data_IF_861127438571
#
_entry.id   IF_861127438571
#
_cell.length_a   1.000
_cell.length_b   1.000
_cell.length_c   1.000
_cell.angle_alpha   90.00
_cell.angle_beta   90.00
_cell.angle_gamma   90.00
#
_symmetry.space_group_name_H-M   'P 1'
#
loop_
_entity.id
_entity.type
_entity.pdbx_description
1 polymer ?
#
# COMPACT_ATOMS: atom_id res chain seq x y z
N UNK A 1 16.75 -17.54 -32.19
CA UNK A 1 17.80 -17.75 -31.28
C UNK A 1 17.14 -16.55 -30.43
N UNK A 2 16.85 -16.78 -29.45
CA UNK A 2 16.91 -16.00 -28.26
C UNK A 2 18.12 -15.68 -27.59
N UNK A 3 18.43 -14.80 -27.54
CA UNK A 3 19.88 -14.12 -26.70
C UNK A 3 19.38 -14.23 -25.74
N UNK A 4 20.19 -15.23 -24.99
CA UNK A 4 20.46 -15.27 -23.37
C UNK A 4 20.50 -14.12 -22.89
N UNK A 5 19.73 -13.37 -22.36
CA UNK A 5 19.60 -12.17 -21.28
C UNK A 5 20.48 -12.07 -20.38
N UNK A 6 21.86 -11.55 -20.64
CA UNK A 6 23.23 -11.78 -19.66
C UNK A 6 22.82 -11.38 -17.89
N UNK A 7 22.83 -12.65 -17.06
CA UNK A 7 22.51 -12.71 -15.55
C UNK A 7 23.49 -11.84 -15.14
N UNK A 8 22.62 -10.73 -14.00
CA UNK A 8 23.23 -9.76 -13.35
C UNK A 8 23.69 -10.82 -11.65
N UNK A 9 22.46 -11.12 -11.20
CA UNK A 9 22.07 -11.56 -9.53
C UNK A 9 22.46 -13.33 -9.73
N UNK A 10 23.03 -13.22 -8.80
CA UNK A 10 22.46 -14.78 -8.30
C UNK A 10 21.21 -15.09 -7.75
N UNK A 11 21.13 -16.18 -7.27
CA UNK A 11 19.65 -16.47 -6.42
C UNK A 11 19.66 -15.95 -5.46
N UNK A 12 20.74 -16.12 -4.64
CA UNK A 12 20.71 -15.94 -3.07
C UNK A 12 20.60 -14.15 -2.73
N UNK A 13 21.58 -13.41 -3.90
CA UNK A 13 21.13 -11.93 -4.29
C UNK A 13 19.83 -11.92 -3.93
N UNK A 14 19.16 -12.16 -4.87
CA UNK A 14 17.93 -11.94 -5.22
C UNK A 14 17.02 -12.64 -4.03
N UNK A 15 17.08 -13.25 -3.42
CA UNK A 15 16.44 -13.53 -1.68
C UNK A 15 17.01 -12.52 -0.93
N UNK A 16 18.07 -12.33 -0.70
CA UNK A 16 18.53 -11.06 -0.07
C UNK A 16 17.74 -9.68 -0.12
N UNK A 17 18.11 -9.83 -1.60
CA UNK A 17 17.39 -7.98 -1.54
C UNK A 17 15.78 -7.91 -1.39
N UNK A 18 15.06 -9.18 -1.84
CA UNK A 18 13.59 -9.22 -1.49
C UNK A 18 13.37 -9.56 -0.44
N UNK A 19 13.92 -10.32 0.90
CA UNK A 19 14.06 -10.22 2.30
C UNK A 19 13.97 -8.60 3.15
N UNK A 20 14.69 -7.40 2.14
CA UNK A 20 14.28 -6.54 2.24
C UNK A 20 12.71 -5.88 2.48
N UNK A 21 11.75 -6.57 2.16
CA UNK A 21 10.13 -5.72 2.47
C UNK A 21 10.16 -6.63 3.52
N UNK A 22 10.90 -7.76 3.96
CA UNK A 22 10.21 -8.28 5.26
C UNK A 22 10.92 -6.94 6.36
N UNK A 23 11.76 -6.78 6.47
CA UNK A 23 12.58 -5.23 6.89
C UNK A 23 11.69 -3.96 7.15
N UNK A 24 10.55 -3.88 5.96
CA UNK A 24 10.00 -2.88 5.70
C UNK A 24 8.33 -3.27 6.52
N UNK A 25 8.01 -4.04 6.09
CA UNK A 25 6.88 -4.48 6.51
C UNK A 25 6.49 -5.06 7.91
N UNK A 26 7.72 -5.17 8.64
CA UNK A 26 7.58 -5.53 10.19
C UNK A 26 7.83 -4.18 10.82
N UNK A 27 8.45 -3.33 10.46
CA UNK A 27 7.96 -1.89 10.80
C UNK A 27 6.80 -1.12 10.50
N UNK A 28 6.60 -1.37 9.25
CA UNK A 28 5.19 -0.14 8.73
C UNK A 28 3.91 -1.12 9.25
N UNK A 29 3.87 -2.75 9.38
CA UNK A 29 2.89 -3.42 9.42
C UNK A 29 2.84 -2.91 11.15
N UNK A 30 3.48 -3.32 11.85
CA UNK A 30 3.57 -2.59 13.52
C UNK A 30 3.20 -1.15 13.62
N UNK A 31 3.07 -0.60 12.59
CA UNK A 31 2.55 1.17 12.78
C UNK A 31 1.41 1.04 12.10
N UNK A 32 1.11 0.55 11.18
CA UNK A 32 -0.36 0.25 10.43
C UNK A 32 -1.24 0.03 11.18
N UNK A 33 -0.79 -1.12 11.90
CA UNK A 33 -2.07 -2.04 12.15
C UNK A 33 -2.32 -1.97 13.63
N UNK A 34 -1.21 -1.52 14.70
CA UNK A 34 -1.41 -1.38 16.04
C UNK A 34 -0.91 0.17 16.79
N UNK A 35 -0.63 1.07 15.91
CA UNK A 35 -0.54 1.83 16.91
C UNK A 35 -1.41 2.70 17.52
N UNK A 36 -2.27 2.90 16.39
CA UNK A 36 -3.58 3.37 17.14
C UNK A 36 -4.06 2.95 18.41
N UNK A 37 -4.54 1.75 18.13
CA UNK A 37 -4.46 0.67 19.62
C UNK A 37 -3.51 1.19 20.59
N UNK A 38 -2.54 1.09 20.61
CA UNK A 38 -1.35 1.55 21.40
C UNK A 38 -1.47 2.75 21.93
N UNK A 39 -1.71 3.82 21.18
CA UNK A 39 -2.45 5.19 21.92
C UNK A 39 -3.47 5.41 22.28
N UNK A 40 -4.47 4.79 22.05
CA UNK A 40 -5.65 4.36 22.61
C UNK A 40 -6.11 3.27 23.52
N UNK A 41 -5.71 2.71 23.56
CA UNK A 41 -5.75 1.43 24.85
C UNK A 41 -5.07 1.48 25.54
N UNK A 42 -3.53 1.34 25.58
CA UNK A 42 -2.54 1.79 26.56
C UNK A 42 -2.56 2.95 26.95
N UNK A 43 -2.17 4.07 25.92
CA UNK A 43 -1.80 5.50 26.88
C UNK A 43 -2.84 6.09 26.92
N UNK A 44 -4.61 6.08 26.66
CA UNK A 44 -5.46 6.43 26.73
C UNK A 44 -6.20 7.33 25.84
N UNK A 45 -5.41 7.92 25.23
CA UNK A 45 -5.37 9.16 24.14
C UNK A 45 -6.23 8.99 22.74
N UNK A 46 -7.17 10.17 22.59
CA UNK A 46 -7.91 10.69 21.96
C UNK A 46 -7.66 10.56 20.99
N UNK A 47 -8.89 9.13 19.98
CA UNK A 47 -8.46 8.54 18.66
C UNK A 47 -8.69 9.77 17.33
N UNK A 48 -9.64 10.25 17.78
CA UNK A 48 -9.90 11.37 16.84
C UNK A 48 -8.60 12.61 16.77
N UNK A 49 -7.91 13.12 17.88
CA UNK A 49 -6.47 14.05 17.60
C UNK A 49 -5.76 12.87 16.58
N UNK A 50 -5.52 11.42 17.33
CA UNK A 50 -4.39 10.86 16.71
C UNK A 50 -4.44 10.93 15.32
N UNK A 51 -6.12 10.70 14.83
CA UNK A 51 -6.03 10.36 13.42
C UNK A 51 -6.46 11.67 12.59
N UNK A 52 -6.37 12.61 12.96
CA UNK A 52 -6.14 14.03 12.62
C UNK A 52 -4.05 14.22 12.46
N UNK A 53 -3.83 13.44 13.49
CA UNK A 53 -1.72 13.38 13.59
C UNK A 53 -1.50 12.91 11.95
N UNK A 54 -2.33 12.00 12.49
CA UNK A 54 -1.67 10.89 10.97
C UNK A 54 -2.02 11.57 9.71
N UNK A 55 -3.37 12.11 9.53
CA UNK A 55 -3.37 12.77 8.10
C UNK A 55 -2.44 13.43 7.84
N UNK A 56 -1.91 14.08 8.59
CA UNK A 56 -1.19 15.65 8.65
C UNK A 56 -0.16 14.86 8.41
N UNK A 57 0.42 13.97 8.89
CA UNK A 57 1.92 13.32 8.43
C UNK A 57 1.86 12.57 7.04
N UNK A 58 0.44 11.86 6.85
CA UNK A 58 0.74 11.27 5.47
C UNK A 58 0.89 12.97 4.25
N UNK A 59 0.88 13.96 4.94
CA UNK A 59 0.78 15.07 3.76
C UNK A 59 1.86 15.30 3.55
N UNK A 60 2.73 15.66 4.80
CA UNK A 60 4.53 15.49 4.93
C UNK A 60 4.98 14.58 4.15
N UNK A 61 4.20 13.10 3.87
CA UNK A 61 5.47 12.26 3.73
C UNK A 61 4.81 12.40 2.21
N UNK A 62 3.68 12.80 1.45
CA UNK A 62 4.20 13.35 0.04
C UNK A 62 4.92 14.23 -0.60
N UNK A 63 5.18 15.93 0.48
CA UNK A 63 6.25 16.12 -0.12
C UNK A 63 7.44 15.46 0.38
N UNK A 64 8.05 15.06 1.25
CA UNK A 64 9.15 13.94 1.52
C UNK A 64 9.74 13.06 0.33
N UNK A 65 8.95 12.74 -0.54
CA UNK A 65 8.89 11.66 -1.60
C UNK A 65 9.54 12.79 -2.58
N UNK A 66 9.19 13.69 -2.91
CA UNK A 66 9.92 14.38 -3.88
C UNK A 66 11.65 15.16 -3.49
N UNK A 67 11.36 15.27 -2.35
CA UNK A 67 12.93 15.40 -1.78
C UNK A 67 14.05 14.44 -1.80
N UNK A 68 13.23 13.35 -1.08
CA UNK A 68 14.53 12.63 -1.36
C UNK A 68 14.28 11.89 -2.28
N UNK A 69 13.45 11.31 -3.35
CA UNK A 69 14.31 11.21 -4.86
C UNK A 69 14.97 11.95 -5.30
N UNK A 70 14.60 13.21 -5.57
CA UNK A 70 16.12 13.87 -6.13
C UNK A 70 17.27 14.30 -5.03
N UNK A 71 17.23 14.12 -3.87
CA UNK A 71 18.33 13.76 -2.97
C UNK A 71 19.31 12.14 -3.29
N UNK A 72 18.56 11.62 -3.54
CA UNK A 72 19.09 10.24 -4.13
C UNK A 72 19.74 10.15 -5.47
N UNK A 73 19.20 10.60 -6.53
CA UNK A 73 19.83 10.58 -7.81
C UNK A 73 21.05 11.65 -7.52
N UNK A 74 21.35 12.60 -6.70
CA UNK A 74 22.33 13.42 -6.93
C UNK A 74 23.48 12.73 -5.95
N UNK A 75 23.29 11.48 -5.39
CA UNK A 75 24.20 11.01 -4.34
C UNK A 75 25.03 10.36 -4.91
N UNK A 76 26.48 10.84 -4.50
CA UNK A 76 27.69 10.31 -4.83
C UNK A 76 28.38 9.32 -4.02
N UNK A 77 28.51 8.46 -3.69
CA UNK A 77 29.25 7.59 -2.44
C UNK A 77 29.95 6.15 -2.94
N UNK A 78 30.86 5.77 -2.16
CA UNK A 78 31.66 4.33 -2.44
C UNK A 78 30.87 3.50 -2.60
N UNK A 79 29.36 3.54 -1.77
CA UNK A 79 28.71 2.47 -1.93
C UNK A 79 27.44 2.36 -3.20
N UNK A 80 27.53 3.76 -3.65
CA UNK A 80 26.50 3.65 -4.78
C UNK A 80 25.84 5.10 -4.19
N UNK A 81 23.97 5.18 -5.11
CA UNK A 81 23.39 6.27 -4.97
C UNK A 81 22.34 5.56 -4.07
N UNK A 82 21.91 4.36 -4.26
CA UNK A 82 20.34 4.08 -3.16
C UNK A 82 21.09 3.41 -2.13
N UNK A 83 22.24 2.35 -1.93
CA UNK A 83 22.32 1.78 -0.51
C UNK A 83 23.11 2.67 -0.02
N UNK A 84 23.39 3.86 0.28
CA UNK A 84 23.65 4.16 1.77
C UNK A 84 22.61 4.73 2.28
N UNK A 85 21.60 5.08 1.46
CA UNK A 85 20.11 5.58 2.01
C UNK A 85 19.44 4.41 2.25
N UNK A 86 19.45 3.98 2.12
CA UNK A 86 18.62 2.22 2.59
C UNK A 86 19.26 1.79 4.17
N UNK A 87 20.92 2.02 4.25
CA UNK A 87 21.49 1.53 5.31
C UNK A 87 21.39 3.11 6.85
N UNK A 88 21.52 4.26 6.47
CA UNK A 88 21.50 5.18 7.35
C UNK A 88 19.93 5.34 7.51
N UNK A 89 18.72 5.32 6.61
CA UNK A 89 17.56 5.03 7.15
C UNK A 89 17.09 4.39 7.67
N UNK A 90 17.32 3.41 7.48
CA UNK A 90 16.99 2.11 8.44
C UNK A 90 17.66 1.90 9.69
N UNK A 91 18.27 3.18 10.37
CA UNK A 91 18.29 3.31 11.24
C UNK A 91 17.60 3.84 12.44
N UNK A 92 17.08 5.45 11.49
CA UNK A 92 15.97 5.92 11.60
C UNK A 92 14.84 5.54 12.33
N UNK A 93 14.42 4.75 10.32
CA UNK A 93 13.56 3.78 11.11
C UNK A 93 13.26 2.78 12.77
N UNK A 94 14.42 2.46 12.51
CA UNK A 94 14.44 1.27 13.41
C UNK A 94 14.43 1.80 15.11
N UNK A 95 15.31 3.41 15.23
CA UNK A 95 14.77 4.40 16.71
C UNK A 95 13.15 4.46 16.54
N UNK A 96 12.89 5.88 15.66
CA UNK A 96 12.22 6.35 15.64
C UNK A 96 11.01 5.16 16.05
N UNK A 97 10.62 3.63 15.29
CA UNK A 97 10.01 2.92 15.83
C UNK A 97 9.68 2.82 17.52
N UNK A 98 10.88 2.48 17.65
CA UNK A 98 11.38 2.27 19.15
C UNK A 98 10.54 3.28 20.33
N UNK A 99 11.41 4.58 20.01
CA UNK A 99 10.49 5.58 20.58
C UNK A 99 9.03 5.94 20.60
N UNK A 100 8.64 5.62 19.41
CA UNK A 100 7.08 5.73 18.90
C UNK A 100 6.16 4.71 20.00
N UNK A 101 6.43 3.60 20.06
CA UNK A 101 5.97 2.52 21.38
C UNK A 101 6.85 2.49 22.70
N UNK A 102 7.12 4.08 22.78
CA UNK A 102 8.13 4.31 24.06
C UNK A 102 7.67 5.62 24.79
N UNK A 103 6.48 5.83 24.73
CA UNK A 103 6.22 7.16 24.66
C UNK A 103 6.34 7.63 26.72
N UNK A 104 6.71 8.43 27.17
CA UNK A 104 6.83 8.21 28.53
C UNK A 104 5.70 8.82 29.52
N UNK A 105 4.87 7.73 30.01
CA UNK A 105 3.35 7.76 30.87
C UNK A 105 3.35 9.16 31.51
N UNK A 106 4.82 9.83 31.97
CA UNK A 106 4.74 11.12 33.36
C UNK A 106 4.47 12.22 32.25
N UNK A 107 4.54 12.38 30.99
CA UNK A 107 4.27 13.56 30.40
C UNK A 107 2.50 13.81 30.16
N UNK A 108 2.33 15.36 30.20
CA UNK A 108 1.11 15.84 30.04
C UNK A 108 0.36 15.33 28.64
N UNK A 109 -0.81 15.08 28.10
CA UNK A 109 -1.72 14.86 27.48
C UNK A 109 -0.85 15.37 26.21
N UNK A 110 -0.71 17.02 26.14
CA UNK A 110 -0.41 17.67 24.51
C UNK A 110 1.05 17.31 24.68
N UNK A 111 1.64 17.13 25.52
CA UNK A 111 2.95 16.41 25.31
C UNK A 111 3.26 15.08 24.61
N UNK A 112 2.31 14.35 24.92
CA UNK A 112 2.42 12.91 24.33
C UNK A 112 1.54 12.91 22.92
N UNK A 113 0.75 13.76 22.63
CA UNK A 113 0.20 13.71 21.48
C UNK A 113 1.55 14.84 20.28
N UNK A 114 2.34 15.53 21.21
CA UNK A 114 3.70 16.03 20.36
C UNK A 114 4.55 15.28 19.80
N UNK A 115 4.81 14.11 21.09
CA UNK A 115 5.84 13.19 21.04
C UNK A 115 5.55 12.55 20.23
N UNK A 116 4.14 12.20 19.84
CA UNK A 116 3.51 10.53 18.93
C UNK A 116 3.75 11.45 17.52
N UNK A 117 3.53 12.81 17.06
CA UNK A 117 3.18 13.48 16.09
C UNK A 117 4.68 13.67 15.69
N UNK A 118 5.92 13.94 16.20
CA UNK A 118 7.73 14.19 16.35
C UNK A 118 7.39 12.74 15.56
N UNK A 119 7.81 11.87 16.46
CA UNK A 119 8.31 10.43 15.87
C UNK A 119 7.65 9.55 15.17
N UNK A 120 6.11 9.73 14.86
CA UNK A 120 5.74 8.82 13.71
C UNK A 120 5.63 9.96 12.54
N UNK A 121 5.94 10.97 12.50
CA UNK A 121 6.06 12.26 11.20
C UNK A 121 8.25 11.40 10.61
N UNK A 122 8.67 11.70 11.95
CA UNK A 122 10.33 11.50 11.38
C UNK A 122 9.99 10.10 10.84
N UNK A 123 9.65 8.62 11.39
CA UNK A 123 9.22 7.77 11.11
C UNK A 123 8.91 7.30 9.52
N UNK A 124 7.66 7.94 9.14
CA UNK A 124 6.69 7.71 7.88
C UNK A 124 7.56 8.83 6.92
N UNK A 125 7.71 9.67 7.06
CA UNK A 125 7.83 11.11 6.01
C UNK A 125 9.74 11.17 6.06
N UNK A 126 10.30 11.08 6.80
CA UNK A 126 11.82 10.80 6.76
C UNK A 126 12.35 9.76 6.15
N UNK A 127 12.51 9.00 7.41
CA UNK A 127 13.44 7.77 7.23
C UNK A 127 12.86 6.31 6.22
N UNK A 128 11.37 6.09 6.43
CA UNK A 128 10.82 5.23 5.51
C UNK A 128 10.52 5.42 4.32
N UNK A 129 10.14 7.19 3.84
CA UNK A 129 10.52 6.99 2.47
C UNK A 129 11.32 7.26 1.83
N UNK A 130 12.63 7.88 2.58
CA UNK A 130 14.19 7.75 2.34
C UNK A 130 14.47 6.22 1.91
N UNK A 131 14.18 5.27 2.51
CA UNK A 131 14.73 4.27 2.60
C UNK A 131 13.33 3.22 1.82
N UNK A 132 12.29 3.58 1.40
CA UNK A 132 11.95 2.80 0.31
C UNK A 132 11.76 3.21 -1.22
N UNK A 133 12.02 4.52 -1.19
CA UNK A 133 12.55 5.06 -2.78
C UNK A 133 13.90 4.52 -3.13
N UNK A 134 14.78 4.48 -2.16
CA UNK A 134 16.29 3.88 -2.26
C UNK A 134 15.92 2.34 -2.49
N UNK A 135 15.49 1.74 -2.21
CA UNK A 135 14.93 0.26 -2.25
C UNK A 135 14.57 0.04 -3.70
N UNK A 136 13.69 0.72 -4.11
CA UNK A 136 12.60 1.06 -5.04
C UNK A 136 13.57 1.01 -6.24
N UNK A 137 14.72 2.11 -6.01
CA UNK A 137 15.59 2.50 -7.39
C UNK A 137 16.59 1.69 -7.02
N UNK A 138 16.96 0.68 -6.05
CA UNK A 138 18.01 -0.58 -6.35
C UNK A 138 17.92 -1.03 -7.61
N UNK A 139 16.62 -1.53 -7.28
CA UNK A 139 15.83 -2.59 -8.11
C UNK A 139 16.60 -2.58 -9.53
N UNK A 140 16.49 -1.42 -9.82
CA UNK A 140 16.87 -0.76 -11.37
C UNK A 140 18.85 -0.49 -11.29
N UNK A 141 18.98 -0.38 -10.27
CA UNK A 141 20.45 -0.22 -10.10
C UNK A 141 21.55 -1.28 -10.13
N UNK A 142 21.08 -2.74 -9.51
CA UNK A 142 21.47 -3.76 -9.30
C UNK A 142 21.61 -4.71 -11.03
N UNK A 143 20.67 -4.58 -11.57
CA UNK A 143 20.76 -5.40 -13.14
C UNK A 143 19.82 -4.78 -13.86
N UNK A 144 20.01 -4.97 -15.24
CA UNK A 144 19.76 -4.89 -16.56
C UNK A 144 18.53 -5.21 -17.03
N UNK A 145 18.63 -6.96 -16.91
CA UNK A 145 17.79 -8.30 -17.19
C UNK A 145 16.28 -7.40 -16.83
N UNK A 146 15.38 -7.63 -17.94
CA UNK A 146 13.70 -7.42 -17.44
C UNK A 146 13.20 -8.37 -16.57
N UNK A 147 13.51 -9.54 -17.16
CA UNK A 147 13.10 -11.15 -16.28
C UNK A 147 13.90 -10.99 -15.14
N UNK A 148 15.53 -10.78 -14.55
CA UNK A 148 15.49 -10.39 -13.15
C UNK A 148 14.66 -9.64 -12.21
N UNK A 149 14.97 -8.30 -12.92
CA UNK A 149 13.27 -7.08 -12.25
C UNK A 149 12.03 -8.09 -11.63
N UNK A 150 11.47 -8.17 -12.89
CA UNK A 150 10.31 -9.61 -12.70
C UNK A 150 10.36 -10.25 -11.61
N UNK A 151 11.87 -10.89 -11.14
CA UNK A 151 12.15 -11.49 -10.52
C UNK A 151 11.60 -11.26 -8.72
N UNK A 152 12.47 -9.97 -8.90
CA UNK A 152 12.61 -9.13 -7.38
C UNK A 152 11.73 -8.83 -6.95
N UNK A 153 10.58 -8.29 -7.91
CA UNK A 153 9.83 -7.85 -8.05
C UNK A 153 8.50 -8.97 -7.06
N UNK A 154 8.93 -10.06 -7.93
CA UNK A 154 7.93 -11.01 -7.45
C UNK A 154 8.57 -12.08 -5.98
N UNK A 155 9.60 -11.65 -5.60
CA UNK A 155 10.11 -12.29 -4.00
C UNK A 155 9.80 -11.19 -3.41
N UNK A 156 10.24 -9.58 -3.73
CA UNK A 156 9.38 -8.59 -2.55
C UNK A 156 8.47 -8.83 -2.79
N UNK A 157 6.98 -8.98 -3.19
CA UNK A 157 5.70 -9.47 -3.24
C UNK A 157 5.68 -10.63 -2.11
N UNK A 158 6.34 -11.53 -2.12
CA UNK A 158 6.20 -12.93 -1.50
C UNK A 158 6.33 -12.70 -0.21
N UNK A 159 7.93 -12.33 0.38
CA UNK A 159 8.53 -11.67 1.59
C UNK A 159 7.01 -10.54 2.00
N UNK A 160 6.91 -9.19 1.69
CA UNK A 160 5.57 -8.72 2.13
C UNK A 160 4.52 -9.14 2.45
N UNK A 161 3.92 -10.51 1.78
CA UNK A 161 2.61 -11.48 2.23
C UNK A 161 3.20 -11.93 3.32
N UNK A 162 4.29 -12.85 3.34
CA UNK A 162 4.49 -13.51 4.44
C UNK A 162 4.66 -12.69 5.95
N UNK A 163 5.35 -11.33 5.93
CA UNK A 163 5.64 -10.80 7.03
C UNK A 163 4.47 -9.98 7.73
N UNK A 164 3.21 -9.72 6.81
CA UNK A 164 1.83 -9.03 7.10
C UNK A 164 1.08 -10.16 7.94
N UNK A 165 1.27 -11.45 7.52
CA UNK A 165 0.78 -12.91 8.25
C UNK A 165 1.78 -12.95 9.53
N UNK A 166 3.19 -13.22 9.03
CA UNK A 166 3.35 -13.36 10.18
C UNK A 166 3.18 -12.19 11.98
N UNK A 167 3.03 -10.96 11.19
CA UNK A 167 3.15 -10.23 12.16
C UNK A 167 1.38 -10.43 13.00
N UNK A 168 0.65 -10.65 12.30
CA UNK A 168 -0.55 -10.82 12.66
C UNK A 168 -0.62 -11.62 13.78
N UNK A 169 -0.27 -12.26 13.50
CA UNK A 169 -0.19 -13.88 14.18
C UNK A 169 0.41 -13.64 15.39
N UNK A 170 1.63 -12.73 15.54
CA UNK A 170 2.67 -12.75 16.14
C UNK A 170 2.46 -11.66 17.54
N UNK A 171 2.32 -10.31 16.94
CA UNK A 171 2.10 -9.09 17.65
C UNK A 171 1.32 -9.64 18.80
N UNK A 172 0.53 -9.40 18.82
CA UNK A 172 -0.74 -9.61 20.54
C UNK A 172 -0.19 -10.29 21.14
N UNK A 173 0.24 -11.78 20.75
CA UNK A 173 1.04 -12.94 21.52
C UNK A 173 2.30 -12.06 22.05
N UNK A 174 3.19 -11.79 21.26
CA UNK A 174 4.40 -11.34 22.06
C UNK A 174 3.69 -10.36 23.17
N UNK A 175 3.25 -9.03 22.91
CA UNK A 175 2.72 -7.63 23.71
C UNK A 175 2.41 -8.46 25.28
N UNK A 176 1.07 -9.85 24.85
CA UNK A 176 1.17 -10.16 26.20
C UNK A 176 1.99 -10.97 26.97
N UNK A 177 2.77 -12.12 25.95
CA UNK A 177 4.42 -12.09 26.46
C UNK A 177 4.91 -11.70 27.37
N UNK A 178 5.50 -10.52 26.94
CA UNK A 178 6.26 -9.41 27.25
C UNK A 178 5.89 -8.45 28.49
N UNK A 179 4.42 -9.15 29.22
CA UNK A 179 3.88 -8.26 30.46
C UNK A 179 2.83 -7.23 30.17
N UNK A 180 2.40 -7.09 29.13
CA UNK A 180 1.70 -6.29 28.01
C UNK A 180 1.73 -5.19 28.29
N UNK A 181 0.45 -4.21 28.03
CA UNK A 181 0.93 -2.60 28.36
C UNK A 181 1.88 -1.94 27.42
N UNK A 182 2.47 -0.67 28.05
CA UNK A 182 3.53 -0.23 27.24
C UNK A 182 4.77 -0.80 27.13
N UNK A 183 5.12 -1.92 28.35
CA UNK A 183 6.63 -2.63 28.10
C UNK A 183 6.11 -3.70 27.59
N UNK A 184 5.27 -4.25 27.31
CA UNK A 184 5.14 -5.19 25.89
C UNK A 184 5.32 -4.75 24.81
N UNK A 185 4.81 -3.60 24.59
CA UNK A 185 4.51 -2.69 22.94
C UNK A 185 5.74 -2.00 22.87
N UNK A 186 6.45 -1.92 23.83
CA UNK A 186 8.26 -1.74 23.40
C UNK A 186 8.80 -2.57 23.25
N UNK A 187 8.92 -3.52 24.01
CA UNK A 187 9.49 -4.64 23.87
C UNK A 187 9.48 -5.31 22.34
N UNK A 188 8.30 -5.63 21.70
CA UNK A 188 7.73 -5.87 20.53
C UNK A 188 8.75 -4.52 19.39
N UNK A 189 8.05 -3.42 20.00
CA UNK A 189 8.79 -1.99 18.54
C UNK A 189 10.26 -2.67 19.05
N UNK A 190 11.58 -3.09 19.86
CA UNK A 190 12.96 -3.43 19.86
C UNK A 190 13.11 -4.54 19.01
N UNK A 191 12.35 -5.67 19.13
CA UNK A 191 12.69 -7.03 18.67
C UNK A 191 12.44 -6.50 16.53
N UNK A 192 11.21 -6.01 16.46
CA UNK A 192 10.65 -5.50 15.06
C UNK A 192 11.83 -4.57 14.29
N UNK A 193 12.30 -3.50 15.29
CA UNK A 193 13.30 -2.60 14.81
C UNK A 193 14.68 -3.55 14.42
N UNK A 194 15.04 -4.02 15.19
CA UNK A 194 16.44 -5.22 15.44
C UNK A 194 16.15 -5.95 14.03
N UNK A 195 15.02 -6.57 13.89
CA UNK A 195 15.03 -7.84 13.01
C UNK A 195 15.10 -6.84 11.07
N UNK A 196 14.21 -5.88 11.63
CA UNK A 196 14.13 -4.54 10.34
C UNK A 196 15.82 -4.13 9.89
N UNK A 197 16.27 -3.62 11.25
CA UNK A 197 17.78 -3.14 10.73
C UNK A 197 18.87 -4.35 10.29
N UNK A 198 18.55 -5.63 11.21
CA UNK A 198 19.57 -6.83 10.31
C UNK A 198 18.83 -7.09 8.93
N UNK A 199 18.03 -7.16 8.29
CA UNK A 199 17.56 -8.14 7.53
C UNK A 199 17.42 -6.71 6.53
N UNK A 200 17.10 -5.50 6.54
CA UNK A 200 17.78 -4.44 5.71
C UNK A 200 19.07 -4.57 5.42
N UNK A 201 20.03 -4.36 6.30
CA UNK A 201 21.62 -4.12 6.33
C UNK A 201 21.72 -5.52 5.20
N UNK A 202 21.51 -6.75 5.61
CA UNK A 202 22.18 -8.06 4.78
C UNK A 202 20.95 -7.68 3.38
N UNK A 203 20.27 -7.17 3.26
CA UNK A 203 19.60 -6.77 1.72
C UNK A 203 20.36 -6.37 1.09
N UNK A 204 20.94 -4.88 1.55
CA UNK A 204 21.72 -3.70 0.65
C UNK A 204 22.87 -4.40 0.40
N UNK A 205 23.48 -5.14 1.59
CA UNK A 205 24.93 -5.41 1.59
C UNK A 205 25.13 -6.32 0.24
N UNK A 206 24.13 -7.51 0.48
CA UNK A 206 24.58 -8.65 -0.19
C UNK A 206 24.39 -8.22 -1.98
N UNK A 207 23.75 -6.87 -2.56
CA UNK A 207 23.78 -6.93 -4.01
C UNK A 207 25.18 -5.70 -4.21
N UNK A 208 25.42 -5.24 -5.35
CA UNK A 208 26.36 -4.04 -5.30
C UNK A 208 25.24 -3.27 -6.51
N UNK A 209 25.75 -2.22 -6.82
CA UNK A 209 25.08 -1.33 -7.64
C UNK A 209 25.78 -1.39 -9.46
N UNK A 210 25.30 -1.70 -9.97
CA UNK A 210 26.37 -1.41 -11.73
C UNK A 210 26.78 -0.21 -11.68
N UNK A 211 28.50 -0.13 -12.42
CA UNK A 211 28.88 1.01 -12.85
C UNK A 211 28.19 1.93 -13.89
N UNK A 212 28.26 3.17 -13.45
CA UNK A 212 27.48 4.18 -14.14
C UNK A 212 27.79 4.44 -16.11
N UNK A 213 29.22 4.50 -15.93
CA UNK A 213 29.55 4.19 -17.39
C UNK A 213 28.55 2.87 -18.51
N UNK A 214 28.25 2.03 -17.97
CA UNK A 214 27.06 1.25 -18.54
C UNK A 214 25.59 2.13 -18.30
N UNK A 215 25.67 2.69 -17.46
CA UNK A 215 23.99 3.56 -18.08
C UNK A 215 23.39 4.48 -18.98
N UNK A 216 24.98 4.89 -19.48
CA UNK A 216 24.65 5.61 -20.83
C UNK A 216 24.23 5.43 -22.12
N UNK A 217 24.37 3.71 -21.83
CA UNK A 217 24.32 2.66 -23.69
C UNK A 217 22.27 2.40 -23.11
N UNK A 218 22.08 2.70 -22.49
CA UNK A 218 20.17 2.37 -22.63
C UNK A 218 19.79 3.75 -22.25
N UNK A 219 20.33 4.93 -22.47
CA UNK A 219 19.78 6.27 -22.52
C UNK A 219 19.15 6.01 -24.49
N UNK A 220 17.87 6.18 -24.40
CA UNK A 220 16.87 6.40 -25.46
C UNK A 220 17.04 5.66 -27.11
N UNK A 221 16.00 4.85 -26.77
CA UNK A 221 15.53 4.50 -27.93
C UNK A 221 14.03 4.18 -27.34
N UNK A 222 13.35 5.05 -26.35
CA UNK A 222 12.31 5.25 -26.19
C UNK A 222 11.79 6.31 -24.98
N UNK A 223 12.50 7.57 -25.21
CA UNK A 223 11.54 8.55 -25.41
C UNK A 223 11.04 8.80 -26.38
N UNK A 224 9.92 8.76 -26.33
CA UNK A 224 9.16 9.78 -27.49
C UNK A 224 9.67 11.33 -27.55
N UNK A 225 9.99 11.91 -28.39
CA UNK A 225 10.08 13.29 -28.22
C UNK A 225 8.84 13.96 -27.56
N UNK A 226 8.97 14.24 -26.31
CA UNK A 226 7.94 15.15 -25.23
C UNK A 226 7.55 16.45 -26.01
N UNK A 227 6.66 16.59 -26.75
CA UNK A 227 6.43 17.46 -27.03
C UNK A 227 6.40 18.56 -25.54
N UNK A 228 7.15 19.69 -25.60
CA UNK A 228 7.39 20.38 -24.83
C UNK A 228 6.28 21.10 -24.18
N UNK A 229 5.29 20.05 -23.77
CA UNK A 229 3.81 21.02 -23.28
C UNK A 229 3.92 21.42 -21.98
N UNK A 230 3.91 22.61 -21.71
CA UNK A 230 4.20 22.92 -20.35
C UNK A 230 2.98 22.40 -18.98
N UNK A 231 3.73 22.06 -17.72
CA UNK A 231 3.35 21.58 -16.73
C UNK A 231 1.45 22.18 -16.42
N UNK A 232 1.38 23.59 -16.47
CA UNK A 232 -0.07 24.06 -16.38
C UNK A 232 -0.87 22.96 -18.01
N UNK A 233 -0.48 23.09 -18.91
CA UNK A 233 -1.24 22.99 -19.87
C UNK A 233 -1.28 21.22 -19.65
N UNK A 234 -0.05 20.44 -19.30
CA UNK A 234 -0.74 19.03 -19.15
C UNK A 234 -1.41 18.82 -17.93
N UNK A 235 -1.70 19.36 -17.01
CA UNK A 235 -2.17 18.89 -15.68
C UNK A 235 -4.13 19.60 -16.14
N UNK A 236 -3.95 20.24 -17.31
CA UNK A 236 -5.45 20.90 -17.78
C UNK A 236 -5.75 19.76 -18.64
N UNK A 237 -4.90 18.96 -19.57
CA UNK A 237 -5.47 17.89 -20.18
C UNK A 237 -5.91 16.77 -19.42
N UNK A 238 -5.01 16.37 -18.32
CA UNK A 238 -5.29 15.63 -17.01
C UNK A 238 -6.66 15.77 -17.22
N UNK A 239 -7.00 16.96 -16.06
CA UNK A 239 -8.32 17.19 -15.62
C UNK A 239 -9.56 17.03 -16.78
N UNK A 240 -9.15 17.67 -17.74
CA UNK A 240 -10.20 17.64 -18.42
C UNK A 240 -10.57 16.14 -19.37
N UNK A 241 -9.82 15.65 -19.16
CA UNK A 241 -9.84 13.30 -19.26
C UNK A 241 -10.95 12.92 -18.21
N UNK A 242 -11.88 12.62 -18.44
CA UNK A 242 -12.89 12.33 -17.92
C UNK A 242 -12.52 10.56 -17.30
N UNK A 243 -11.74 9.96 -18.39
CA UNK A 243 -11.38 8.58 -17.95
C UNK A 243 -10.41 8.55 -16.89
N UNK A 244 -9.56 9.50 -16.85
CA UNK A 244 -8.43 9.75 -15.64
C UNK A 244 -8.93 10.79 -14.64
N UNK A 245 -9.92 11.40 -14.20
CA UNK A 245 -10.76 11.74 -13.23
C UNK A 245 -11.40 10.33 -12.46
N UNK A 246 -12.04 9.46 -13.50
CA UNK A 246 -12.89 8.32 -13.07
C UNK A 246 -11.31 7.42 -12.56
N UNK A 247 -10.34 6.99 -12.76
CA UNK A 247 -8.92 6.43 -12.05
C UNK A 247 -8.86 7.08 -11.21
N UNK A 248 -8.41 8.32 -10.81
CA UNK A 248 -7.89 9.24 -10.00
C UNK A 248 -9.58 8.86 -8.37
N UNK A 249 -10.24 8.43 -8.91
CA UNK A 249 -11.20 8.45 -7.80
C UNK A 249 -11.27 7.04 -7.32
N UNK A 250 -11.07 6.00 -8.65
CA UNK A 250 -10.84 4.45 -8.00
C UNK A 250 -9.98 4.58 -7.26
N UNK A 251 -8.96 5.23 -7.56
CA UNK A 251 -7.68 4.86 -6.77
C UNK A 251 -7.81 5.37 -5.18
N UNK A 252 -8.15 6.42 -4.89
CA UNK A 252 -8.73 6.95 -3.97
C UNK A 252 -9.84 6.19 -3.12
N UNK A 253 -10.47 5.65 -3.83
CA UNK A 253 -11.49 4.98 -2.81
C UNK A 253 -11.02 3.76 -2.53
N UNK A 254 -10.07 2.71 -3.30
CA UNK A 254 -9.47 1.76 -3.19
C UNK A 254 -8.80 1.64 -1.75
N UNK A 255 -7.22 2.93 -1.80
CA UNK A 255 -6.55 3.04 -0.81
C UNK A 255 -7.56 3.51 0.48
N UNK A 256 -8.53 4.42 0.14
CA UNK A 256 -9.48 4.52 1.40
C UNK A 256 -10.06 3.63 2.25
N UNK A 257 -10.43 2.60 1.56
CA UNK A 257 -11.14 1.22 1.81
C UNK A 257 -9.98 0.61 2.45
N UNK A 258 -9.25 0.33 2.02
CA UNK A 258 -7.79 -1.19 1.93
C UNK A 258 -7.10 -0.54 3.78
N UNK A 259 -6.63 1.17 3.91
CA UNK A 259 -6.46 1.41 4.72
C UNK A 259 -7.19 1.62 6.28
N UNK A 260 -8.82 1.64 5.55
CA UNK A 260 -9.70 1.77 6.69
C UNK A 260 -9.70 0.47 7.75
N UNK A 261 -10.00 -0.62 6.72
CA UNK A 261 -10.31 -2.26 6.69
C UNK A 261 -8.73 -2.46 7.73
N UNK A 262 -7.69 -2.17 7.20
CA UNK A 262 -6.30 -2.46 7.74
C UNK A 262 -6.04 -2.06 9.38
N UNK A 263 -6.83 -0.49 9.35
CA UNK A 263 -6.37 0.29 10.88
C UNK A 263 -7.56 -0.41 11.47
N UNK A 264 -9.24 -0.60 11.38
CA UNK A 264 -10.07 -1.11 11.66
C UNK A 264 -9.82 -2.90 12.13
N UNK A 265 -8.87 -3.39 11.37
CA UNK A 265 -8.79 -4.92 11.49
C UNK A 265 -8.94 -5.81 12.92
N UNK A 266 -7.73 -4.89 13.80
CA UNK A 266 -7.28 -5.70 15.09
C UNK A 266 -8.18 -4.83 16.18
N UNK A 267 -9.48 -3.72 16.16
CA UNK A 267 -10.55 -3.77 16.89
C UNK A 267 -11.44 -4.83 16.47
N UNK A 268 -11.41 -4.78 15.07
CA UNK A 268 -12.81 -5.81 14.95
C UNK A 268 -12.55 -7.19 15.65
N UNK A 269 -11.26 -7.83 15.16
CA UNK A 269 -11.02 -8.97 15.69
C UNK A 269 -10.79 -9.05 17.91
N UNK A 270 -10.63 -7.72 18.33
CA UNK A 270 -10.58 -7.67 19.31
C UNK A 270 -11.98 -7.54 20.33
N UNK A 271 -12.95 -6.71 19.73
CA UNK A 271 -13.87 -6.29 20.58
C UNK A 271 -15.32 -6.77 19.43
N UNK A 272 -15.36 -7.41 18.42
CA UNK A 272 -16.20 -8.05 17.98
C UNK A 272 -16.29 -9.72 17.97
N UNK A 273 -14.89 -10.17 17.60
CA UNK A 273 -15.12 -11.49 17.89
C UNK A 273 -14.49 -12.11 19.07
N UNK A 274 -14.10 -10.93 19.77
CA UNK A 274 -13.25 -11.40 21.85
C UNK A 274 -11.76 -11.57 21.45
N UNK A 275 -11.40 -12.03 20.04
CA UNK A 275 -9.56 -12.40 20.05
C UNK A 275 -9.33 -12.32 19.33
N UNK A 276 -8.01 -10.95 19.69
CA UNK A 276 -7.00 -10.46 19.05
C UNK A 276 -6.35 -11.23 17.85
N UNK A 277 -6.09 -12.50 18.21
CA UNK A 277 -5.41 -13.20 17.76
C UNK A 277 -5.35 -13.76 16.47
N UNK A 278 -6.78 -13.71 16.24
CA UNK A 278 -7.51 -14.09 15.05
C UNK A 278 -6.98 -12.81 13.27
N UNK A 279 -6.31 -11.78 14.09
CA UNK A 279 -6.02 -10.87 12.94
C UNK A 279 -5.00 -11.62 11.97
N UNK A 280 -4.18 -12.65 12.66
CA UNK A 280 -2.97 -13.31 11.82
C UNK A 280 -4.02 -14.19 10.49
N UNK A 281 -5.04 -14.44 10.85
CA UNK A 281 -5.86 -15.44 10.26
C UNK A 281 -6.94 -14.90 9.01
N UNK A 282 -7.49 -13.62 9.45
CA UNK A 282 -8.27 -12.74 8.43
C UNK A 282 -6.69 -12.36 7.74
N UNK A 283 -5.83 -11.71 8.27
CA UNK A 283 -4.86 -11.16 7.11
C UNK A 283 -4.50 -12.24 6.38
N UNK A 284 -4.26 -13.83 6.50
CA UNK A 284 -3.76 -14.80 5.15
C UNK A 284 -5.20 -14.39 4.59
N UNK A 285 -6.73 -14.50 4.79
CA UNK A 285 -7.88 -14.59 4.27
C UNK A 285 -8.20 -13.43 3.55
N UNK A 286 -7.17 -12.02 3.36
CA UNK A 286 -7.31 -11.28 2.55
C UNK A 286 -5.86 -11.29 1.64
N UNK A 287 -4.56 -12.26 2.20
CA UNK A 287 -3.52 -11.54 1.19
C UNK A 287 -3.72 -12.89 0.17
N UNK A 288 -3.64 -14.39 0.76
CA UNK A 288 -3.69 -15.30 -0.10
C UNK A 288 -4.51 -15.19 -1.62
N UNK A 289 -5.69 -14.77 -1.29
CA UNK A 289 -7.35 -14.23 -2.54
C UNK A 289 -6.61 -13.76 -3.61
N UNK A 290 -6.00 -12.54 -3.17
CA UNK A 290 -4.76 -11.60 -3.96
C UNK A 290 -3.78 -12.11 -4.95
N UNK A 291 -3.16 -13.28 -4.71
CA UNK A 291 -2.51 -13.93 -5.22
C UNK A 291 -3.18 -14.84 -5.84
N UNK A 292 -4.09 -15.58 -5.81
CA UNK A 292 -4.81 -16.21 -6.63
C UNK A 292 -5.40 -15.63 -7.70
N UNK A 293 -6.14 -14.27 -7.50
CA UNK A 293 -6.60 -13.41 -8.36
C UNK A 293 -4.88 -13.01 -9.59
N UNK A 294 -4.25 -12.71 -9.28
CA UNK A 294 -3.05 -12.23 -9.98
C UNK A 294 -2.76 -12.96 -10.80
N UNK A 295 -2.65 -14.82 -10.45
CA UNK A 295 -2.49 -15.63 -11.31
C UNK A 295 -3.60 -15.99 -12.85
N UNK A 296 -4.70 -16.02 -11.67
CA UNK A 296 -6.23 -16.07 -13.08
C UNK A 296 -6.21 -14.41 -13.98
N UNK A 297 -5.90 -13.61 -12.95
CA UNK A 297 -6.44 -12.08 -13.78
C UNK A 297 -5.85 -12.25 -15.85
N UNK A 298 -4.47 -11.95 -15.52
CA UNK A 298 -4.01 -12.38 -17.18
C UNK A 298 -5.15 -13.81 -18.13
N UNK A 299 -5.14 -14.70 -17.56
CA UNK A 299 -6.46 -15.79 -18.69
C UNK A 299 -7.49 -15.14 -18.95
N UNK A 300 -8.00 -14.40 -17.63
CA UNK A 300 -9.52 -13.64 -17.76
C UNK A 300 -9.37 -12.72 -18.83
N UNK A 301 -8.70 -11.71 -18.54
CA UNK A 301 -8.59 -10.50 -19.74
C UNK A 301 -8.27 -11.26 -20.90
N UNK A 302 -7.21 -12.09 -21.60
CA UNK A 302 -6.84 -12.65 -22.68
C UNK A 302 -8.45 -13.18 -23.42
N UNK A 303 -9.61 -13.89 -22.21
CA UNK A 303 -10.82 -14.79 -22.43
C UNK A 303 -11.24 -13.20 -23.24
N UNK A 304 -11.58 -12.63 -22.10
CA UNK A 304 -12.85 -11.41 -22.39
C UNK A 304 -12.46 -10.15 -23.31
N UNK A 305 -11.06 -10.24 -23.84
CA UNK A 305 -10.03 -9.29 -24.12
C UNK A 305 -10.86 -7.61 -23.65
N UNK A 306 -10.77 -7.53 -22.25
CA UNK A 306 -10.93 -6.14 -22.15
C UNK A 306 -10.79 -6.13 -20.29
N UNK A 307 -9.90 -5.36 -19.91
CA UNK A 307 -9.66 -5.52 -18.60
C UNK A 307 -10.64 -4.45 -17.62
N UNK A 308 -11.59 -3.92 -18.06
CA UNK A 308 -12.64 -3.03 -17.68
C UNK A 308 -13.54 -4.33 -16.82
N UNK A 309 -14.05 -4.91 -17.91
CA UNK A 309 -15.18 -6.21 -17.90
C UNK A 309 -14.70 -6.93 -16.90
N UNK A 310 -12.94 -7.75 -16.90
CA UNK A 310 -12.98 -8.50 -15.43
C UNK A 310 -12.86 -7.81 -14.66
N UNK A 311 -12.41 -6.48 -14.15
CA UNK A 311 -12.90 -5.97 -13.10
C UNK A 311 -13.97 -5.29 -12.58
N UNK A 312 -15.10 -5.22 -13.74
CA UNK A 312 -16.47 -5.08 -12.91
C UNK A 312 -17.65 -6.02 -12.77
N UNK A 313 -17.17 -7.03 -13.59
CA UNK A 313 -17.47 -8.87 -13.50
C UNK A 313 -16.74 -9.13 -11.87
N UNK A 314 -15.88 -8.77 -11.37
CA UNK A 314 -14.68 -9.33 -10.66
C UNK A 314 -15.64 -8.20 -8.89
N UNK A 315 -16.04 -6.97 -9.18
CA UNK A 315 -16.25 -5.75 -7.88
C UNK A 315 -18.18 -6.77 -7.74
N UNK A 316 -18.58 -6.58 -9.29
CA UNK A 316 -20.25 -7.17 -9.25
C UNK A 316 -20.13 -8.37 -8.02
N UNK A 317 -19.22 -9.64 -8.49
CA UNK A 317 -19.23 -10.67 -7.85
C UNK A 317 -18.82 -10.78 -6.23
N UNK A 318 -17.72 -9.62 -6.18
CA UNK A 318 -17.21 -9.64 -4.76
C UNK A 318 -18.10 -9.01 -3.58
N UNK A 319 -18.53 -7.44 -4.74
CA UNK A 319 -20.34 -6.99 -3.48
C UNK A 319 -21.19 -8.06 -3.28
N UNK A 320 -21.35 -9.09 -4.25
CA UNK A 320 -22.66 -9.92 -4.04
C UNK A 320 -22.36 -10.54 -2.60
N UNK A 321 -20.91 -11.17 -2.63
CA UNK A 321 -20.47 -11.85 -1.69
C UNK A 321 -19.95 -11.00 -0.29
N UNK A 322 -19.77 -9.89 -0.40
CA UNK A 322 -19.65 -8.81 0.83
C UNK A 322 -21.23 -8.62 1.39
N UNK A 323 -22.54 -9.12 0.72
CA UNK A 323 -23.26 -9.04 1.20
C UNK A 323 -23.63 -10.14 2.22
N UNK A 324 -23.25 -11.46 1.85
CA UNK A 324 -23.47 -12.23 2.52
C UNK A 324 -22.28 -12.51 3.62
N UNK A 325 -20.95 -11.91 3.55
CA UNK A 325 -20.19 -11.49 4.61
C UNK A 325 -20.54 -10.90 5.77
N UNK A 326 -21.22 -9.65 5.58
CA UNK A 326 -22.62 -9.02 6.45
C UNK A 326 -23.08 -9.69 7.31
N UNK A 327 -23.92 -10.60 6.50
CA UNK A 327 -25.06 -11.48 7.45
C UNK A 327 -24.49 -12.63 8.10
N UNK A 328 -22.91 -13.19 7.86
CA UNK A 328 -22.66 -14.10 8.72
C UNK A 328 -21.57 -13.26 9.72
N UNK A 329 -21.17 -12.31 9.79
CA UNK A 329 -20.59 -11.48 10.48
C UNK A 329 -21.33 -10.82 11.80
N UNK A 330 -22.89 -10.85 11.01
CA UNK A 330 -23.87 -10.25 12.33
C UNK A 330 -24.10 -11.52 13.28
N UNK A 331 -24.21 -12.53 12.42
CA UNK A 331 -24.10 -14.01 13.27
C UNK A 331 -23.00 -14.67 13.71
N UNK A 332 -21.71 -14.09 14.06
CA UNK A 332 -20.30 -14.18 14.74
C UNK A 332 -20.18 -15.71 13.66
N UNK A 333 -20.35 -16.30 12.82
CA UNK A 333 -20.35 -17.58 12.31
C UNK A 333 -18.52 -17.37 11.37
N UNK A 334 -17.76 -17.56 12.08
CA UNK A 334 -16.26 -17.61 11.51
C UNK A 334 -16.12 -18.57 10.83
N UNK A 335 -16.50 -19.46 10.46
CA UNK A 335 -16.30 -20.18 9.35
C UNK A 335 -16.23 -19.68 7.89
N UNK A 336 -17.87 -19.25 8.33
CA UNK A 336 -18.64 -18.70 6.87
C UNK A 336 -18.23 -17.44 6.66
N UNK A 337 -17.72 -16.15 7.49
CA UNK A 337 -16.94 -15.00 7.46
C UNK A 337 -15.71 -15.70 6.44
N UNK A 338 -14.79 -16.24 7.26
CA UNK A 338 -13.45 -16.68 6.52
C UNK A 338 -14.08 -17.06 5.31
N UNK A 339 -14.82 -17.99 4.83
CA UNK A 339 -15.15 -18.35 3.34
C UNK A 339 -15.68 -17.32 2.45
N UNK A 340 -16.53 -16.30 2.87
CA UNK A 340 -16.97 -15.10 1.97
C UNK A 340 -15.60 -14.29 1.92
N UNK A 341 -15.26 -14.04 3.02
CA UNK A 341 -13.77 -12.74 3.03
C UNK A 341 -12.68 -13.66 1.68
N UNK A 342 -12.46 -14.53 1.82
CA UNK A 342 -12.00 -15.39 1.05
C UNK A 342 -12.52 -15.09 -0.46
N UNK A 343 -13.72 -15.58 -0.49
CA UNK A 343 -14.05 -15.50 -2.35
C UNK A 343 -14.35 -13.98 -2.83
N UNK A 344 -14.56 -13.27 -1.66
CA UNK A 344 -14.87 -11.63 -2.04
C UNK A 344 -13.39 -11.20 -2.46
N UNK A 345 -12.70 -11.79 -1.72
CA UNK A 345 -11.11 -11.13 -1.60
C UNK A 345 -10.65 -11.38 -3.58
N UNK A 346 -11.03 -12.56 -3.65
CA UNK A 346 -10.49 -13.86 -4.78
C UNK A 346 -10.99 -12.87 -6.12
N UNK A 347 -12.65 -12.22 -6.10
CA UNK A 347 -12.67 -11.51 -7.27
C UNK A 347 -12.61 -9.92 -7.06
N UNK A 348 -12.32 -9.22 -6.32
CA UNK A 348 -11.72 -8.25 -5.79
C UNK A 348 -10.23 -7.86 -6.32
N UNK A 349 -9.14 -8.97 -6.09
CA UNK A 349 -8.38 -8.82 -6.58
C UNK A 349 -7.81 -8.70 -7.95
N UNK A 350 -8.55 -8.70 -8.72
CA UNK A 350 -8.30 -9.08 -10.07
C UNK A 350 -7.79 -7.71 -10.24
N UNK A 351 -8.28 -6.46 -10.23
CA UNK A 351 -8.15 -4.98 -9.83
C UNK A 351 -6.66 -4.73 -9.63
N UNK A 352 -6.09 -5.32 -8.37
CA UNK A 352 -4.73 -5.08 -8.08
C UNK A 352 -3.62 -5.64 -9.43
N UNK A 353 -4.17 -6.39 -9.96
CA UNK A 353 -2.81 -6.53 -11.22
C UNK A 353 -3.14 -5.88 -12.67
N UNK A 354 -4.23 -4.97 -12.43
CA UNK A 354 -4.45 -4.20 -13.87
C UNK A 354 -5.04 -2.81 -13.92
N UNK A 355 -4.93 -2.24 -12.55
CA UNK A 355 -5.03 -0.83 -12.41
C UNK A 355 -3.86 -0.31 -12.96
N UNK A 356 -2.67 -0.59 -13.03
CA UNK A 356 -1.85 0.11 -13.82
C UNK A 356 -1.63 0.34 -15.36
N UNK A 357 -2.19 -0.71 -15.76
CA UNK A 357 -2.36 -1.11 -17.44
C UNK A 357 -3.81 -0.75 -17.59
N UNK A 358 -4.91 0.13 -17.34
CA UNK A 358 -5.67 0.80 -17.35
C UNK A 358 -4.97 2.17 -17.34
N UNK A 359 -4.30 2.68 -16.67
CA UNK A 359 -3.29 4.09 -16.93
C UNK A 359 -3.14 4.31 -18.57
N UNK A 360 -2.21 3.27 -18.43
CA UNK A 360 -1.77 2.81 -19.74
C UNK A 360 -2.90 3.34 -20.86
N UNK A 361 -4.15 2.66 -20.74
CA UNK A 361 -5.44 2.74 -21.88
C UNK A 361 -5.90 4.01 -21.70
N UNK A 362 -5.40 4.80 -20.81
CA UNK A 362 -6.18 6.15 -20.69
C UNK A 362 -5.31 7.25 -21.03
N UNK A 363 -3.80 6.65 -21.12
CA UNK A 363 -2.89 7.36 -21.89
C UNK A 363 -2.90 7.38 -22.69
N UNK A 364 -3.04 5.76 -23.40
CA UNK A 364 -3.69 5.67 -25.33
C UNK A 364 -4.58 6.48 -25.47
N UNK A 365 -5.59 6.83 -24.87
CA UNK A 365 -6.83 7.33 -25.42
C UNK A 365 -6.73 9.22 -25.20
N UNK A 366 -5.62 9.64 -24.42
CA UNK A 366 -5.17 11.00 -24.74
C UNK A 366 -4.60 11.29 -25.88
N UNK A 367 -3.84 10.35 -26.23
CA UNK A 367 -3.04 10.24 -27.35
C UNK A 367 -3.59 9.96 -28.77
N UNK A 368 -4.61 9.60 -28.92
CA UNK A 368 -5.92 9.30 -29.85
C UNK A 368 -6.49 10.11 -29.92
N UNK A 369 -6.87 11.03 -29.34
CA UNK A 369 -7.91 12.20 -28.93
C UNK A 369 -6.77 13.45 -29.34
N UNK A 370 -5.90 13.69 -28.71
CA UNK A 370 -5.46 14.98 -28.41
C UNK A 370 -4.38 14.96 -29.14
N UNK A 371 -3.11 14.12 -29.63
CA UNK A 371 -2.05 14.10 -30.14
C UNK A 371 -0.67 14.02 -29.59
N UNK A 372 -1.08 13.97 -27.97
CA UNK A 372 -0.03 14.21 -26.75
C UNK A 372 0.59 13.19 -25.76
N UNK A 373 1.45 12.76 -25.76
CA UNK A 373 2.07 12.03 -25.23
C UNK A 373 2.06 12.34 -23.44
N UNK A 374 1.60 11.85 -22.44
CA UNK A 374 1.64 12.51 -20.87
C UNK A 374 2.23 11.77 -19.74
N UNK A 375 2.27 10.18 -20.43
CA UNK A 375 2.32 8.89 -19.90
C UNK A 375 2.46 9.12 -17.87
N UNK A 376 4.07 10.09 -18.24
CA UNK A 376 4.49 10.26 -17.15
C UNK A 376 3.18 11.10 -15.70
N UNK A 377 2.82 12.07 -16.34
CA UNK A 377 1.98 12.31 -15.49
C UNK A 377 0.72 11.55 -15.27
N UNK A 378 0.69 10.88 -16.10
CA UNK A 378 -0.97 10.09 -16.08
C UNK A 378 -1.06 9.10 -14.62
N UNK A 379 0.27 8.53 -14.74
CA UNK A 379 0.74 7.64 -13.14
C UNK A 379 0.62 8.38 -12.22
N UNK A 380 0.60 9.58 -12.31
CA UNK A 380 0.18 10.56 -10.77
C UNK A 380 -0.92 9.94 -10.23
N UNK A 381 -1.98 9.48 -10.44
CA UNK A 381 -3.15 9.06 -10.34
C UNK A 381 -3.17 8.57 -9.26
N UNK A 382 -2.33 7.09 -9.69
CA UNK A 382 -1.81 5.86 -8.45
C UNK A 382 -0.95 6.82 -6.85
N UNK A 383 -0.40 7.69 -7.16
CA UNK A 383 0.39 8.68 -6.10
C UNK A 383 -0.31 9.27 -5.41
N UNK A 384 -1.62 9.91 -5.83
CA UNK A 384 -2.98 10.63 -5.11
C UNK A 384 -3.56 9.71 -4.45
N UNK A 385 -3.74 8.37 -5.28
CA UNK A 385 -4.74 7.69 -4.39
C UNK A 385 -4.21 7.19 -3.10
N UNK A 386 -2.66 6.59 -3.11
CA UNK A 386 -2.07 6.13 -2.44
C UNK A 386 -2.10 7.13 -0.99
N UNK A 387 -1.99 8.49 -1.51
CA UNK A 387 -1.43 9.23 -0.23
C UNK A 387 -2.74 9.75 -0.05
N UNK A 388 -3.70 10.04 -0.69
CA UNK A 388 -4.88 11.05 -0.41
C UNK A 388 -5.85 10.27 0.21
N UNK A 389 -5.97 8.75 -0.69
CA UNK A 389 -6.82 7.87 -0.10
C UNK A 389 -6.36 7.09 0.89
N UNK A 390 -5.61 6.45 0.62
CA UNK A 390 -4.29 6.03 1.99
C UNK A 390 -5.01 6.93 3.72
N UNK A 391 -4.62 8.17 3.34
CA UNK A 391 -3.87 9.10 4.43
C UNK A 391 -5.38 9.93 5.19
N UNK A 392 -6.78 9.71 4.52
CA UNK A 392 -7.85 10.10 4.81
C UNK A 392 -8.47 8.95 5.07
N UNK A 393 -8.26 7.35 4.67
CA UNK A 393 -8.49 5.64 4.98
C UNK A 393 -7.91 5.54 6.95
N UNK A 394 -6.88 5.96 7.30
CA UNK A 394 -6.31 5.52 8.00
C UNK A 394 -7.00 6.77 9.23
N UNK A 395 -7.40 7.85 9.07
CA UNK A 395 -7.22 9.03 9.89
C UNK A 395 -8.44 8.77 9.41
N UNK A 396 -9.64 8.23 9.17
CA UNK A 396 -11.07 7.68 9.33
C UNK A 396 -11.16 6.78 10.54
N UNK A 397 -10.13 6.18 10.41
CA UNK A 397 -10.29 4.84 12.13
C UNK A 397 -10.47 5.53 13.11
N UNK A 398 -9.41 6.32 13.38
CA UNK A 398 -9.39 7.65 14.63
C UNK A 398 -10.51 8.19 14.66
N UNK A 399 -11.19 8.93 13.74
CA UNK A 399 -12.50 10.02 13.86
C UNK A 399 -13.60 9.01 13.90
N UNK A 400 -13.70 7.65 13.38
CA UNK A 400 -15.11 7.11 13.20
C UNK A 400 -15.11 6.17 14.67
N UNK A 401 -13.97 5.90 15.26
CA UNK A 401 -14.04 5.36 16.71
C UNK A 401 -14.36 6.49 17.96
N UNK A 402 -13.54 7.82 17.87
CA UNK A 402 -13.97 8.76 18.51
C UNK A 402 -15.66 9.57 18.35
N UNK A 403 -15.97 9.59 16.99
CA UNK A 403 -17.33 9.74 16.81
C UNK A 403 -18.28 8.76 17.42
N UNK A 404 -18.46 7.65 17.57
CA UNK A 404 -18.66 6.44 18.29
C UNK A 404 -18.90 6.11 19.96
N UNK A 405 -17.47 6.99 19.98
CA UNK A 405 -17.37 7.12 21.73
C UNK A 405 -17.05 6.16 22.22
N UNK A 406 -15.76 5.63 21.36
CA UNK A 406 -14.66 4.50 21.74
C UNK A 406 -14.04 4.90 23.17
N UNK A 407 -13.45 4.05 23.98
CA UNK A 407 -13.06 4.00 25.09
C UNK A 407 -11.94 3.23 25.21
N UNK A 408 -10.66 4.12 24.62
CA UNK A 408 -9.89 2.30 24.84
C UNK A 408 -9.13 1.38 25.92
N UNK A 409 -9.68 2.63 27.10
CA UNK A 409 -9.39 1.61 28.76
C UNK A 409 -10.56 1.04 29.13
N UNK A 410 -11.66 1.51 28.44
CA UNK A 410 -12.98 0.67 29.09
C UNK A 410 -12.85 -1.20 29.31
N UNK A 411 -13.37 -1.56 30.05
CA UNK A 411 -13.32 -3.00 29.62
C UNK A 411 -14.51 -3.83 28.93
N UNK A 412 -15.28 -2.94 28.63
CA UNK A 412 -16.47 -3.55 27.64
C UNK A 412 -16.88 -2.07 26.95
N UNK A 413 -16.71 -1.88 25.96
CA UNK A 413 -16.84 -0.94 24.60
C UNK A 413 -18.50 -0.76 23.93
N UNK A 414 -19.13 0.80 24.25
CA UNK A 414 -20.73 0.60 23.97
C UNK A 414 -21.16 -0.07 22.82
N UNK A 415 -22.34 -0.64 22.70
CA UNK A 415 -22.68 -0.31 21.62
C UNK A 415 -22.79 0.13 20.14
N UNK A 416 -22.66 1.33 20.34
CA UNK A 416 -22.36 2.50 19.52
C UNK A 416 -20.86 2.18 18.77
N UNK A 417 -20.14 1.94 19.71
CA UNK A 417 -18.48 1.73 19.53
C UNK A 417 -18.12 0.53 18.67
N UNK A 418 -19.04 -0.51 19.64
CA UNK A 418 -18.81 -2.10 18.65
C UNK A 418 -19.58 -1.98 17.35
N UNK A 419 -20.70 -1.35 17.12
CA UNK A 419 -21.30 -1.50 15.59
C UNK A 419 -20.76 -0.87 14.60
N UNK A 420 -19.67 0.62 15.07
CA UNK A 420 -18.97 1.32 14.30
C UNK A 420 -17.31 0.59 14.03
N UNK A 421 -17.05 -0.26 14.70
CA UNK A 421 -15.71 -1.39 14.70
C UNK A 421 -16.26 -1.95 13.67
N UNK A 422 -17.47 -2.82 13.71
CA UNK A 422 -18.38 -3.76 12.94
C UNK A 422 -18.45 -3.04 11.48
N UNK A 423 -18.69 -1.81 11.35
CA UNK A 423 -18.89 -0.92 10.08
C UNK A 423 -18.07 -0.95 9.35
N UNK A 424 -16.76 -0.41 9.91
CA UNK A 424 -15.15 0.03 9.64
C UNK A 424 -14.29 -1.03 8.73
N UNK A 425 -14.87 -2.61 9.36
CA UNK A 425 -14.36 -3.54 8.84
C UNK A 425 -15.10 -4.30 7.98
N UNK A 426 -16.45 -4.57 7.84
CA UNK A 426 -17.38 -5.42 7.28
C UNK A 426 -17.90 -4.27 6.08
N UNK A 427 -18.92 -3.55 6.75
CA UNK A 427 -20.06 -2.65 5.91
C UNK A 427 -19.62 -1.73 5.23
N UNK A 428 -18.77 -0.66 5.43
CA UNK A 428 -18.25 0.09 4.69
C UNK A 428 -17.44 -0.30 3.53
N UNK A 429 -16.42 -1.18 3.80
CA UNK A 429 -15.48 -1.59 2.60
C UNK A 429 -16.76 -2.19 1.70
N UNK A 430 -17.93 -2.96 2.02
CA UNK A 430 -18.50 -3.50 1.01
C UNK A 430 -19.20 -2.44 -0.21
N UNK A 431 -19.99 -1.50 0.98
CA UNK A 431 -20.28 -0.39 0.22
C UNK A 431 -19.56 0.69 -0.09
N UNK A 432 -18.01 0.83 0.05
CA UNK A 432 -16.96 1.19 -1.20
C UNK A 432 -17.04 0.20 -2.32
N UNK A 433 -17.07 -0.74 -1.98
CA UNK A 433 -16.93 -1.69 -3.13
C UNK A 433 -18.26 -1.59 -4.53
N UNK A 434 -19.43 -1.41 -3.97
CA UNK A 434 -20.06 -0.72 -4.67
C UNK A 434 -20.30 0.49 -5.77
N UNK A 435 -19.17 1.16 -4.93
CA UNK A 435 -18.35 2.58 -5.22
C UNK A 435 -18.07 2.92 -6.62
N UNK A 436 -16.65 1.60 -6.35
CA UNK A 436 -15.90 1.27 -7.02
C UNK A 436 -16.87 0.43 -8.61
N UNK A 437 -17.76 -0.14 -8.21
CA UNK A 437 -18.39 -1.63 -9.11
C UNK A 437 -18.95 0.13 -10.44
N UNK A 438 -20.00 1.22 -9.52
CA UNK A 438 -20.30 2.40 -10.47
C UNK A 438 -19.34 2.69 -11.46
N UNK A 439 -18.04 3.30 -10.54
CA UNK A 439 -17.15 3.67 -11.36
C UNK A 439 -16.37 3.13 -12.39
N UNK A 440 -16.20 2.05 -12.07
CA UNK A 440 -15.72 0.62 -13.38
C UNK A 440 -16.84 0.68 -14.09
N UNK A 441 -18.18 0.58 -13.75
CA UNK A 441 -19.32 0.61 -15.10
C UNK A 441 -19.42 1.56 -16.06
N UNK A 442 -18.86 3.21 -15.65
CA UNK A 442 -18.18 4.54 -16.47
C UNK A 442 -16.96 4.36 -17.17
N UNK A 443 -16.37 3.17 -16.89
CA UNK A 443 -15.08 3.48 -17.04
C UNK A 443 -14.54 2.79 -18.74
N UNK A 444 -15.24 3.27 -19.45
CA UNK A 444 -15.26 2.75 -20.79
C UNK A 444 -13.87 2.76 -21.91
N UNK A 445 -12.86 3.34 -21.68
CA UNK A 445 -11.88 3.81 -22.08
C UNK A 445 -11.29 2.52 -23.00
N UNK A 446 -11.26 1.39 -22.64
CA UNK A 446 -10.38 0.40 -23.61
C UNK A 446 -11.68 0.08 -24.97
N UNK A 447 -13.12 0.61 -24.90
CA UNK A 447 -14.10 0.63 -25.86
C UNK A 447 -14.07 1.74 -26.79
N UNK A 448 -14.00 3.11 -26.36
CA UNK A 448 -13.32 4.22 -27.08
C UNK A 448 -12.25 4.09 -27.92
N UNK A 449 -11.03 3.45 -27.04
CA UNK A 449 -9.69 3.35 -27.80
C UNK A 449 -9.87 2.14 -29.22
N UNK A 450 -10.96 1.78 -28.85
CA UNK A 450 -11.17 0.38 -30.00
C UNK A 450 -12.12 1.15 -31.29
N UNK A 451 -12.89 1.93 -30.79
CA UNK A 451 -13.59 2.71 -31.65
C UNK A 451 -12.77 3.35 -32.27
N UNK A 452 -12.10 4.35 -32.04
CA UNK A 452 -11.19 5.67 -32.76
C UNK A 452 -10.30 4.58 -33.56
N UNK A 453 -9.32 3.68 -33.41
CA UNK A 453 -8.72 2.64 -33.95
C UNK A 453 -9.24 2.16 -35.37
N UNK A 454 -10.55 1.61 -35.37
CA UNK A 454 -11.67 1.47 -36.00
C UNK A 454 -11.76 2.94 -37.04
N UNK A 455 -12.42 3.53 -36.49
CA UNK A 455 -12.86 4.67 -37.70
C UNK A 455 -11.35 5.23 -37.99
N UNK A 456 -10.19 5.59 -37.60
CA UNK A 456 -9.52 5.64 -38.18
C UNK A 456 -8.79 4.47 -39.23
N UNK A 457 -8.93 3.77 -39.30
CA UNK A 457 -8.77 2.35 -40.38
C UNK A 457 -9.38 2.60 -41.34
N UNK A 458 -10.68 2.81 -41.12
CA UNK A 458 -12.21 3.26 -42.08
C UNK A 458 -11.51 4.30 -43.24
N UNK A 459 -10.99 5.67 -42.37
CA UNK A 459 -10.77 6.68 -43.19
C UNK A 459 -9.13 6.43 -44.28
N UNK A 460 -8.23 5.48 -43.20
CA UNK A 460 -7.08 5.26 -44.26
C UNK A 460 -6.90 4.70 -45.51
N UNK A 461 -8.21 3.44 -45.79
CA UNK A 461 -8.47 2.50 -46.55
C UNK A 461 -9.23 3.75 -47.88
#
# INVERSE_FOLDING_TARGET
>A
MQETEKKYLKWYQKIAYGAGDLASNTSYGLVSSFVLLYLSDTMGLNTGIIGTLMLVSKFLDGISDVIFGNLIDRTKSKLGKARPWMLYAQIGVSLCLVLLFSIPGGMSETAQYAYFFAFYTALNAIFYTANGIAYSALSALITRNKNERVQLGSIRFMFAVATNIVMGFAVTGAVDAFGGGAAGWRMVAVICGVIGLVVNTISCLCVKELPEESSAAVEDTQKPKDDKIGFVESLKLLISNKYYILIVAIYIVYYFMSNLTTGSAIYFMKHVLGNGSLLGLFSMMKMFPVIIALIFTPILVKKTGSMQKVNFWGYVISDILGIFLIIFAMQKNLPMMLLFMFLKGTFAGTMSGTLNALIAEISGYTYRTKGVHIDGMMFSCSSLGVKVGGGIGTAAVGWLLHAAGYAGKAATQTAAATNMIFSMYITIPVILGVVITILLGLMKVEKENKRIDMERAEKAD
#
